data_IF_627585714979
#
_entry.id   IF_627585714979
#
_cell.length_a   1.000
_cell.length_b   1.000
_cell.length_c   1.000
_cell.angle_alpha   90.00
_cell.angle_beta   90.00
_cell.angle_gamma   90.00
#
_symmetry.space_group_name_H-M   'P 1'
#
loop_
_entity.id
_entity.type
_entity.pdbx_description
1 polymer ?
#
# COMPACT_ATOMS: atom_id res chain seq x y z
N UNK A 1 15.36 -9.34 -23.15
CA UNK A 1 15.58 -9.06 -21.48
C UNK A 1 16.11 -9.87 -21.10
N UNK A 2 17.31 -9.84 -20.11
CA UNK A 2 17.84 -10.71 -19.73
C UNK A 2 17.20 -10.75 -18.25
N UNK A 3 18.15 -12.00 -17.78
CA UNK A 3 17.40 -12.60 -16.28
C UNK A 3 17.39 -11.55 -15.42
N UNK A 4 18.36 -10.63 -15.17
CA UNK A 4 18.55 -9.70 -14.15
C UNK A 4 18.18 -8.44 -14.74
N UNK A 5 17.60 -7.85 -15.70
CA UNK A 5 16.91 -7.06 -16.20
C UNK A 5 15.56 -7.42 -15.41
N UNK A 6 15.10 -8.26 -15.58
CA UNK A 6 13.36 -8.88 -15.13
C UNK A 6 13.85 -8.63 -13.74
N UNK A 7 14.89 -9.16 -12.83
CA UNK A 7 14.70 -9.15 -11.68
C UNK A 7 14.67 -7.60 -10.91
N UNK A 8 15.68 -7.10 -12.10
CA UNK A 8 15.42 -5.34 -11.94
C UNK A 8 14.44 -4.89 -11.85
N UNK A 9 13.72 -4.90 -12.88
CA UNK A 9 12.20 -4.66 -13.34
C UNK A 9 11.13 -4.82 -11.81
N UNK A 10 11.34 -6.58 -11.64
CA UNK A 10 10.66 -7.19 -10.68
C UNK A 10 10.64 -5.69 -9.31
N UNK A 11 12.01 -5.79 -8.80
CA UNK A 11 12.14 -5.10 -8.02
C UNK A 11 11.38 -3.02 -7.96
N UNK A 12 11.63 -2.78 -9.08
CA UNK A 12 11.49 -1.56 -9.22
C UNK A 12 9.72 -1.06 -8.99
N UNK A 13 9.09 -2.67 -9.20
CA UNK A 13 7.96 -2.69 -9.16
C UNK A 13 7.26 -2.96 -7.93
N UNK A 14 8.07 -3.97 -7.12
CA UNK A 14 7.93 -3.63 -5.83
C UNK A 14 8.16 -2.45 -4.73
N UNK A 15 8.79 -1.63 -5.09
CA UNK A 15 9.07 -0.61 -4.66
C UNK A 15 7.82 0.08 -4.98
N UNK A 16 7.10 0.51 -6.55
CA UNK A 16 5.98 0.85 -6.35
C UNK A 16 4.65 0.18 -5.44
N UNK A 17 4.89 -0.51 -5.38
CA UNK A 17 3.79 -1.79 -4.76
C UNK A 17 3.20 -0.98 -3.17
N UNK A 18 5.32 -0.58 -2.41
CA UNK A 18 5.42 -0.39 -0.97
C UNK A 18 4.62 0.88 -1.41
N UNK A 19 5.37 1.63 -1.87
CA UNK A 19 5.25 3.15 -2.16
C UNK A 19 3.33 3.55 -2.15
N UNK A 20 2.46 3.12 -2.78
CA UNK A 20 0.97 2.97 -3.01
C UNK A 20 0.73 2.62 -1.83
N UNK A 21 1.15 1.57 -0.95
CA UNK A 21 0.59 0.96 0.58
C UNK A 21 0.60 1.97 1.40
N UNK A 22 2.18 2.36 1.19
CA UNK A 22 2.81 3.65 2.38
C UNK A 22 2.20 4.89 2.21
N UNK A 23 1.55 5.28 0.88
CA UNK A 23 0.87 6.41 0.68
C UNK A 23 -0.60 6.43 1.51
N UNK A 24 -1.60 5.53 1.02
CA UNK A 24 -2.71 4.99 1.41
C UNK A 24 -2.47 5.04 2.91
N UNK A 25 -2.14 4.56 3.51
CA UNK A 25 -1.66 4.35 5.48
C UNK A 25 -1.39 5.80 5.92
N UNK A 26 -0.51 6.12 5.14
CA UNK A 26 -0.43 7.93 5.76
C UNK A 26 -1.65 8.69 5.48
N UNK A 27 -2.11 8.94 3.97
CA UNK A 27 -3.48 9.19 4.07
C UNK A 27 -4.45 9.30 5.44
N UNK A 28 -5.23 7.79 5.17
CA UNK A 28 -5.74 7.03 6.13
C UNK A 28 -5.57 7.69 7.78
N UNK A 29 -3.87 7.38 8.16
CA UNK A 29 -3.81 8.03 9.43
C UNK A 29 -3.57 9.67 9.78
N UNK A 30 -3.61 10.21 8.90
CA UNK A 30 -3.69 11.65 8.56
C UNK A 30 -5.10 12.10 8.84
N UNK A 31 -6.29 11.53 8.38
CA UNK A 31 -7.41 11.83 8.58
C UNK A 31 -7.78 11.74 9.96
N UNK A 32 -7.79 10.21 10.57
CA UNK A 32 -8.16 10.18 11.55
C UNK A 32 -7.86 11.02 12.67
N UNK A 33 -6.62 11.59 12.10
CA UNK A 33 -6.12 12.19 13.60
C UNK A 33 -6.93 14.46 12.81
N UNK A 34 -7.31 14.22 11.99
CA UNK A 34 -8.02 15.46 11.88
C UNK A 34 -7.19 16.36 10.52
N UNK A 35 -6.21 15.77 10.29
CA UNK A 35 -4.59 16.52 9.62
C UNK A 35 -4.80 16.51 8.40
N UNK A 36 -4.33 17.32 7.79
CA UNK A 36 -3.67 17.12 6.27
C UNK A 36 -2.53 16.14 6.00
N UNK A 37 -2.42 16.04 4.75
CA UNK A 37 -1.29 14.88 4.22
C UNK A 37 -0.57 15.68 3.46
N UNK A 38 0.84 15.79 3.60
CA UNK A 38 1.72 16.53 2.42
C UNK A 38 2.19 15.47 1.52
N UNK A 39 2.35 15.01 0.31
CA UNK A 39 2.78 13.95 -0.30
C UNK A 39 3.39 14.20 -1.46
N UNK A 40 4.83 14.25 -1.61
CA UNK A 40 5.54 14.60 -2.64
C UNK A 40 5.39 15.72 -3.10
N UNK A 41 5.49 16.97 -2.10
CA UNK A 41 5.32 18.24 -2.29
C UNK A 41 3.85 18.52 -2.71
N UNK A 42 3.05 17.85 -2.50
CA UNK A 42 1.95 18.17 -3.67
C UNK A 42 0.77 18.19 -2.00
N UNK A 43 0.16 19.36 -1.32
CA UNK A 43 -0.52 19.13 -0.14
C UNK A 43 -2.12 18.24 -0.61
N UNK A 44 -2.26 16.87 -0.33
CA UNK A 44 -3.43 16.98 -0.85
C UNK A 44 -4.23 17.54 0.89
N UNK A 45 -5.45 17.85 0.24
CA UNK A 45 -6.76 18.09 0.88
C UNK A 45 -7.39 16.78 1.37
N UNK A 46 -7.02 16.24 2.72
CA UNK A 46 -7.01 15.09 3.37
C UNK A 46 -8.85 15.25 3.68
N UNK A 47 -9.35 13.97 2.94
CA UNK A 47 -11.16 14.05 3.19
C UNK A 47 -11.11 13.40 4.97
N UNK A 48 -12.32 13.14 5.16
CA UNK A 48 -12.41 12.42 6.44
C UNK A 48 -11.66 10.82 6.32
N UNK A 49 -11.71 10.29 7.36
CA UNK A 49 -11.89 9.27 7.56
C UNK A 49 -12.07 8.09 6.52
N UNK A 50 -13.22 8.01 6.62
CA UNK A 50 -14.04 7.14 5.79
C UNK A 50 -14.13 7.68 4.22
N UNK A 51 -13.89 8.83 3.78
CA UNK A 51 -13.82 8.81 2.47
C UNK A 51 -12.10 8.41 2.11
N UNK A 52 -10.84 8.47 2.71
CA UNK A 52 -9.53 8.28 2.61
C UNK A 52 -9.77 6.43 2.34
N UNK A 53 -10.61 5.91 3.24
CA UNK A 53 -11.13 4.69 3.38
C UNK A 53 -11.54 3.96 1.95
N UNK A 54 -12.60 4.72 1.71
CA UNK A 54 -13.38 4.51 0.48
C UNK A 54 -12.40 4.29 -0.80
N UNK A 55 -11.38 5.89 -0.91
CA UNK A 55 -10.39 5.53 -2.27
C UNK A 55 -9.47 4.33 -2.07
N UNK A 56 -9.53 4.38 -0.60
CA UNK A 56 -7.99 2.80 -0.87
C UNK A 56 -8.60 1.73 -1.25
N UNK A 57 -9.84 1.50 -0.90
CA UNK A 57 -11.07 0.84 -0.99
C UNK A 57 -11.05 0.30 -2.48
N UNK A 58 -10.98 1.86 -3.46
CA UNK A 58 -11.39 1.73 -4.82
C UNK A 58 -10.32 1.47 -5.63
N UNK A 59 -8.99 2.15 -5.17
CA UNK A 59 -7.72 2.11 -5.78
C UNK A 59 -7.09 0.20 -5.54
N UNK A 60 -7.34 -0.26 -4.32
CA UNK A 60 -6.93 -1.85 -4.29
C UNK A 60 -7.80 -2.93 -5.08
N UNK A 61 -9.00 -2.22 -5.36
CA UNK A 61 -9.75 -3.47 -6.06
C UNK A 61 -9.75 -2.85 -7.80
N UNK A 62 -9.08 -1.92 -8.24
CA UNK A 62 -8.83 -1.35 -9.64
C UNK A 62 -8.24 -2.45 -10.43
N UNK A 63 -8.07 -2.36 -11.58
CA UNK A 63 -6.87 -2.78 -12.61
C UNK A 63 -5.74 -2.39 -12.49
N UNK A 64 -5.53 -0.75 -11.85
CA UNK A 64 -4.29 -0.75 -11.85
C UNK A 64 -3.38 -0.71 -10.83
N UNK A 65 -3.95 -1.58 -9.42
CA UNK A 65 -3.47 -2.09 -8.39
C UNK A 65 -3.28 -3.74 -8.64
N UNK A 66 -3.74 -4.13 -9.92
CA UNK A 66 -3.92 -5.93 -10.30
C UNK A 66 -2.40 -5.91 -11.21
N UNK A 67 -2.55 -4.71 -12.49
CA UNK A 67 -1.05 -4.68 -13.19
C UNK A 67 0.10 -4.29 -12.25
N UNK A 68 0.22 -3.63 -11.09
CA UNK A 68 1.40 -3.26 -10.00
C UNK A 68 1.10 -4.75 -9.36
N UNK A 69 0.58 -5.72 -8.99
CA UNK A 69 0.87 -6.75 -8.20
C UNK A 69 1.36 -7.59 -9.26
N UNK A 70 0.87 -7.66 -11.13
CA UNK A 70 1.36 -8.55 -11.80
C UNK A 70 2.69 -8.33 -12.03
N UNK A 71 3.38 -7.15 -12.30
CA UNK A 71 4.51 -6.77 -12.77
C UNK A 71 5.53 -6.23 -11.45
N UNK A 72 4.87 -6.65 -10.10
CA UNK A 72 5.64 -6.88 -8.97
C UNK A 72 5.94 -8.06 -8.65
N UNK A 73 5.13 -9.24 -9.36
CA UNK A 73 4.95 -10.62 -8.74
C UNK A 73 4.67 -10.60 -7.52
N UNK A 74 3.88 -10.22 -7.00
CA UNK A 74 2.95 -10.11 -5.89
C UNK A 74 1.80 -10.54 -6.19
N UNK A 75 1.16 -11.20 -4.93
CA UNK A 75 -0.34 -11.97 -5.29
C UNK A 75 -1.28 -10.76 -5.18
N UNK A 76 -2.25 -10.59 -6.07
CA UNK A 76 -3.09 -9.66 -6.05
C UNK A 76 -4.12 -9.71 -4.79
N UNK A 77 -4.31 -9.28 -3.77
CA UNK A 77 -4.66 -9.40 -2.15
C UNK A 77 -5.24 -8.07 -1.93
N UNK A 78 -6.48 -7.26 -2.14
CA UNK A 78 -6.92 -6.24 -1.96
C UNK A 78 -7.09 -6.36 -0.39
N UNK A 79 -7.94 -7.24 0.35
CA UNK A 79 -8.26 -7.22 1.31
C UNK A 79 -6.83 -7.15 2.54
N UNK A 80 -6.23 -7.51 2.48
CA UNK A 80 -4.57 -7.36 3.11
C UNK A 80 -3.93 -6.31 2.87
N UNK A 81 -4.07 -5.93 1.86
CA UNK A 81 -3.29 -4.41 1.27
C UNK A 81 -4.42 -3.05 2.19
N UNK A 82 -5.71 -3.74 2.15
CA UNK A 82 -6.90 -3.14 3.41
C UNK A 82 -6.43 -2.78 4.73
N UNK A 83 -6.43 -4.10 5.13
CA UNK A 83 -6.12 -4.42 6.29
C UNK A 83 -4.60 -3.56 6.82
N UNK A 84 -3.54 -3.57 6.11
CA UNK A 84 -2.85 -3.14 6.39
C UNK A 84 -2.54 -1.55 6.25
N UNK A 85 -3.23 -0.90 5.11
CA UNK A 85 -3.29 0.55 5.37
C UNK A 85 -4.29 1.07 6.32
N UNK A 86 -5.56 0.60 6.53
CA UNK A 86 -6.81 0.60 7.49
C UNK A 86 -6.24 0.43 9.25
N UNK A 87 -5.25 -0.45 9.37
CA UNK A 87 -5.11 -1.23 10.51
C UNK A 87 -3.75 -0.45 11.54
N UNK A 88 -3.47 0.58 10.69
CA UNK A 88 -2.12 1.35 11.65
C UNK A 88 -0.86 0.97 11.87
N UNK A 89 0.11 1.38 12.73
CA UNK A 89 1.46 1.25 13.03
C UNK A 89 1.11 -0.64 14.05
N UNK A 90 -0.03 -0.74 14.53
CA UNK A 90 -0.29 -1.79 15.04
C UNK A 90 -0.55 -3.29 14.29
N UNK A 91 -1.07 -3.01 13.37
CA UNK A 91 -1.28 -4.24 11.98
C UNK A 91 -0.28 -4.72 11.24
N UNK A 92 0.27 -4.03 11.27
CA UNK A 92 1.71 -3.80 10.06
C UNK A 92 2.77 -4.58 11.13
N UNK A 93 2.87 -4.34 12.81
CA UNK A 93 3.91 -5.16 13.79
C UNK A 93 3.18 -6.19 13.65
N UNK A 94 2.25 -6.53 13.60
CA UNK A 94 1.25 -8.25 13.37
C UNK A 94 1.71 -8.95 12.53
N UNK A 95 1.02 -7.95 11.22
CA UNK A 95 1.74 -8.69 10.41
C UNK A 95 2.92 -8.91 9.47
N UNK A 96 3.72 -8.44 9.89
CA UNK A 96 5.31 -8.41 10.19
C UNK A 96 5.95 -9.63 10.91
N UNK A 97 5.18 -9.84 12.27
CA UNK A 97 5.19 -10.97 13.25
C UNK A 97 4.93 -12.15 12.50
N UNK A 98 3.57 -12.16 11.75
CA UNK A 98 2.90 -13.67 11.32
C UNK A 98 4.14 -13.86 10.00
N UNK A 99 4.69 -12.60 9.44
CA UNK A 99 5.56 -13.00 8.47
C UNK A 99 6.83 -13.99 8.57
N UNK A 100 7.58 -13.68 9.78
CA UNK A 100 8.46 -13.98 10.54
C UNK A 100 7.99 -15.00 10.85
N UNK A 101 7.18 -15.61 11.41
CA UNK A 101 6.46 -16.76 12.32
C UNK A 101 6.63 -17.75 11.63
N UNK A 102 6.62 -17.76 10.10
CA UNK A 102 6.02 -18.86 9.18
C UNK A 102 7.21 -18.42 8.15
N UNK A 103 8.21 -17.96 8.48
CA UNK A 103 9.30 -18.05 7.74
C UNK A 103 10.56 -18.68 8.50
N UNK A 104 10.26 -19.18 10.00
CA UNK A 104 10.92 -20.06 11.17
C UNK A 104 10.68 -21.27 10.95
#
# INVERSE_FOLDING_TARGET
MTPHEIEGMRNLWQSVAVMALKDHHRRISAARRGHSAVIDSVRHIVCSEAREIEQARMYFNSPDWREVCDLAGIGYRPDMAMAFVTGGAASIVAARQKIVEAAA
#
